data_IF_048440745012
#
_entry.id   IF_048440745012
#
_cell.length_a   1.000
_cell.length_b   1.000
_cell.length_c   1.000
_cell.angle_alpha   90.00
_cell.angle_beta   90.00
_cell.angle_gamma   90.00
#
_symmetry.space_group_name_H-M   'P 1'
#
loop_
_entity.id
_entity.type
_entity.pdbx_description
1 polymer ?
#
# COMPACT_ATOMS: atom_id res chain seq x y z
N UNK A 1 12.81 28.31 -52.36
CA UNK A 1 14.13 27.25 -52.64
C UNK A 1 13.88 26.24 -50.92
N UNK A 2 13.20 25.25 -50.97
CA UNK A 2 13.20 24.82 -49.96
C UNK A 2 15.15 24.12 -49.70
N UNK A 3 15.76 24.62 -48.62
CA UNK A 3 17.04 24.26 -48.14
C UNK A 3 16.68 22.79 -48.09
N UNK A 4 17.68 21.88 -48.41
CA UNK A 4 17.71 20.28 -47.94
C UNK A 4 18.81 20.86 -47.20
N UNK A 5 18.16 20.80 -45.31
CA UNK A 5 18.42 20.75 -44.20
C UNK A 5 19.17 18.81 -44.01
N UNK A 6 20.11 18.91 -44.40
CA UNK A 6 20.76 17.20 -43.79
C UNK A 6 20.83 17.00 -42.20
N UNK A 7 19.83 16.65 -41.98
CA UNK A 7 19.16 16.30 -40.53
C UNK A 7 20.26 14.89 -40.36
N UNK A 8 20.88 15.16 -39.25
CA UNK A 8 21.95 14.64 -38.67
C UNK A 8 21.05 13.30 -37.65
N UNK A 9 21.85 11.91 -37.48
CA UNK A 9 21.21 10.85 -37.01
C UNK A 9 21.72 10.14 -35.95
N UNK A 10 21.10 10.42 -34.24
CA UNK A 10 22.55 9.32 -33.56
C UNK A 10 21.46 8.67 -33.04
N UNK A 11 22.05 7.23 -32.61
CA UNK A 11 21.22 6.03 -31.74
C UNK A 11 21.82 6.61 -29.99
N UNK A 12 20.55 6.60 -29.40
CA UNK A 12 20.58 6.39 -28.07
C UNK A 12 20.28 5.67 -27.59
N UNK A 13 20.09 4.90 -26.30
CA UNK A 13 19.35 4.23 -25.53
C UNK A 13 19.14 4.57 -23.92
N UNK A 14 18.43 4.51 -23.69
CA UNK A 14 18.10 4.41 -22.15
C UNK A 14 19.53 3.78 -20.89
N UNK A 15 20.03 4.76 -20.31
CA UNK A 15 21.46 4.41 -18.99
C UNK A 15 20.82 4.13 -18.13
N UNK A 16 19.64 4.99 -17.32
CA UNK A 16 19.64 4.87 -16.17
C UNK A 16 18.46 6.47 -16.46
N UNK A 17 17.51 6.53 -15.19
CA UNK A 17 16.86 7.31 -14.63
C UNK A 17 17.29 7.52 -13.22
N UNK A 18 17.62 8.96 -13.56
CA UNK A 18 17.81 9.85 -11.94
C UNK A 18 16.56 10.36 -11.25
N UNK A 19 16.05 9.74 -10.67
CA UNK A 19 15.05 10.26 -9.66
C UNK A 19 15.32 11.17 -8.35
N UNK A 20 16.80 11.56 -8.46
CA UNK A 20 17.21 13.02 -7.71
C UNK A 20 17.01 14.21 -8.12
N UNK A 21 17.35 14.45 -9.59
CA UNK A 21 17.39 15.21 -10.55
C UNK A 21 15.63 15.01 -11.68
N UNK A 22 14.98 14.11 -11.08
CA UNK A 22 14.06 13.78 -12.52
C UNK A 22 14.14 13.91 -13.76
N UNK A 23 15.76 13.22 -14.10
CA UNK A 23 15.95 13.26 -15.60
C UNK A 23 16.40 11.86 -16.09
N UNK A 24 16.26 11.28 -17.19
CA UNK A 24 16.26 10.28 -18.47
C UNK A 24 17.58 10.23 -18.45
N UNK A 25 18.23 9.56 -18.04
CA UNK A 25 20.12 9.60 -18.63
C UNK A 25 19.93 8.35 -19.45
N UNK A 26 20.65 9.01 -20.79
CA UNK A 26 20.23 8.22 -22.28
C UNK A 26 21.60 8.30 -22.58
N UNK A 27 22.44 7.37 -23.34
CA UNK A 27 23.38 6.54 -23.67
C UNK A 27 23.55 6.63 -25.29
N UNK A 28 24.64 7.78 -25.43
CA UNK A 28 25.19 7.58 -27.04
C UNK A 28 25.49 6.82 -27.67
N UNK A 29 25.24 5.95 -28.96
CA UNK A 29 25.74 5.31 -29.57
C UNK A 29 27.45 5.94 -30.02
N UNK A 30 28.27 5.64 -29.66
CA UNK A 30 29.62 6.16 -30.20
C UNK A 30 30.69 5.09 -31.13
N UNK A 31 31.28 5.74 -31.71
CA UNK A 31 32.55 4.49 -32.57
C UNK A 31 33.73 4.19 -31.21
N UNK A 32 33.89 2.89 -31.76
CA UNK A 32 35.10 2.34 -30.60
C UNK A 32 35.95 3.10 -30.67
N UNK A 33 36.44 3.53 -28.87
CA UNK A 33 37.67 4.39 -28.36
C UNK A 33 37.31 5.71 -28.49
N UNK A 34 36.10 6.20 -28.87
CA UNK A 34 35.59 7.09 -28.58
C UNK A 34 34.87 7.46 -27.01
N UNK A 35 35.11 8.77 -26.83
CA UNK A 35 34.37 9.00 -25.27
C UNK A 35 32.98 8.81 -25.02
N UNK A 36 32.64 8.46 -24.21
CA UNK A 36 31.00 8.13 -24.01
C UNK A 36 30.48 9.30 -24.14
N UNK A 37 29.04 9.49 -24.65
CA UNK A 37 28.28 10.78 -24.59
C UNK A 37 26.86 10.13 -24.37
N UNK A 38 26.55 11.31 -22.88
CA UNK A 38 25.19 10.98 -22.91
C UNK A 38 24.24 12.04 -23.22
N UNK A 39 22.86 12.48 -23.06
CA UNK A 39 21.71 13.26 -22.71
C UNK A 39 21.07 13.18 -22.01
N UNK A 40 20.38 14.22 -20.87
CA UNK A 40 19.15 13.96 -20.30
C UNK A 40 17.75 14.50 -21.26
N UNK A 41 16.66 13.71 -20.30
CA UNK A 41 15.40 14.44 -20.80
C UNK A 41 15.09 14.38 -19.64
N UNK A 42 14.03 15.25 -19.47
CA UNK A 42 12.73 15.33 -18.13
C UNK A 42 12.10 14.35 -17.88
N UNK A 43 12.04 13.62 -16.57
CA UNK A 43 10.92 12.48 -16.71
C UNK A 43 9.51 12.07 -16.41
N UNK A 44 9.09 13.50 -16.86
CA UNK A 44 7.46 13.76 -16.96
C UNK A 44 6.86 15.14 -16.20
N UNK A 45 8.12 15.84 -15.37
CA UNK A 45 7.39 17.14 -14.63
C UNK A 45 8.01 18.06 -15.16
N UNK A 46 8.88 18.21 -16.55
CA UNK A 46 9.13 19.29 -17.24
C UNK A 46 8.68 19.08 -18.38
N UNK A 47 9.03 20.20 -19.39
CA UNK A 47 8.84 20.36 -21.24
C UNK A 47 9.89 19.20 -21.22
N UNK A 48 9.62 18.03 -22.39
CA UNK A 48 10.20 17.07 -22.29
C UNK A 48 11.59 16.97 -23.41
N UNK A 49 12.11 18.46 -23.13
CA UNK A 49 13.46 18.69 -23.87
C UNK A 49 15.17 17.62 -23.53
N UNK A 50 15.87 17.89 -25.02
CA UNK A 50 16.49 17.46 -25.01
C UNK A 50 17.80 18.22 -24.57
N UNK A 51 18.95 17.08 -23.70
CA UNK A 51 20.11 18.23 -23.11
C UNK A 51 21.04 17.46 -22.83
N UNK A 52 22.35 18.01 -23.24
CA UNK A 52 23.57 17.48 -23.19
C UNK A 52 24.22 17.11 -21.66
N UNK A 53 24.65 16.26 -20.97
CA UNK A 53 24.99 16.43 -19.68
C UNK A 53 26.70 16.48 -19.43
N UNK A 54 26.94 17.50 -18.29
CA UNK A 54 28.36 17.58 -18.39
C UNK A 54 29.10 16.39 -17.23
N UNK A 55 28.68 15.78 -17.02
CA UNK A 55 29.13 14.81 -15.68
C UNK A 55 28.42 13.23 -15.49
N UNK A 56 27.82 13.30 -16.48
CA UNK A 56 27.07 12.15 -17.07
C UNK A 56 28.10 10.78 -16.68
N UNK A 57 27.76 9.88 -16.59
CA UNK A 57 26.44 9.04 -16.15
C UNK A 57 26.36 8.91 -14.55
N UNK A 58 27.24 9.24 -13.58
CA UNK A 58 27.30 9.47 -12.16
C UNK A 58 28.12 10.27 -11.54
N UNK A 59 27.73 11.41 -11.83
CA UNK A 59 28.11 12.68 -11.33
C UNK A 59 26.45 13.41 -10.95
N UNK A 60 26.37 14.64 -11.19
CA UNK A 60 25.09 15.33 -10.32
C UNK A 60 23.93 15.37 -12.14
N UNK A 61 24.93 14.89 -13.21
CA UNK A 61 24.20 15.34 -14.72
C UNK A 61 23.45 16.11 -14.89
N UNK A 62 24.51 17.13 -14.91
CA UNK A 62 23.95 19.03 -14.98
C UNK A 62 23.42 18.95 -15.80
N UNK A 63 22.67 20.05 -16.67
CA UNK A 63 22.38 20.25 -17.93
C UNK A 63 23.58 21.09 -18.43
N UNK A 64 23.93 21.15 -19.80
CA UNK A 64 25.16 21.74 -20.07
C UNK A 64 24.56 22.70 -21.02
N UNK A 65 24.22 22.06 -22.15
CA UNK A 65 23.28 22.89 -23.39
C UNK A 65 22.14 22.07 -24.22
N UNK A 66 21.41 22.69 -24.65
CA UNK A 66 20.23 21.79 -25.37
C UNK A 66 21.06 21.07 -26.79
N UNK A 67 20.24 19.93 -26.91
CA UNK A 67 20.27 19.39 -28.28
C UNK A 67 19.86 20.17 -29.41
N UNK A 68 20.73 20.04 -30.31
CA UNK A 68 20.28 21.14 -31.79
C UNK A 68 18.82 20.32 -32.35
N UNK A 69 18.54 20.97 -32.83
CA UNK A 69 17.12 21.32 -33.57
C UNK A 69 17.00 20.15 -35.41
N UNK A 70 18.48 20.12 -35.54
CA UNK A 70 19.00 19.45 -36.56
C UNK A 70 18.89 18.33 -36.76
N UNK A 71 18.89 17.59 -35.03
CA UNK A 71 19.46 16.19 -34.72
C UNK A 71 18.05 15.23 -34.66
N UNK A 72 18.11 14.33 -35.49
CA UNK A 72 17.24 13.13 -35.18
C UNK A 72 17.60 12.28 -33.76
N UNK A 73 17.15 11.82 -33.10
CA UNK A 73 17.26 11.20 -32.07
C UNK A 73 16.47 9.42 -32.31
N UNK A 74 17.26 8.75 -33.10
CA UNK A 74 16.78 6.94 -32.88
C UNK A 74 16.81 6.26 -31.54
N UNK A 75 15.85 6.26 -31.02
CA UNK A 75 15.48 6.04 -29.36
C UNK A 75 15.52 4.21 -29.90
N UNK A 76 16.36 3.49 -28.78
CA UNK A 76 17.17 1.49 -29.13
C UNK A 76 16.42 1.50 -27.80
N UNK A 77 16.50 0.42 -27.63
CA UNK A 77 16.35 -0.83 -26.87
C UNK A 77 17.71 -0.81 -26.18
N UNK A 78 18.26 -1.62 -25.28
CA UNK A 78 19.27 -1.98 -24.57
C UNK A 78 20.09 -2.99 -25.52
N UNK A 79 19.67 -3.22 -26.58
CA UNK A 79 20.68 -4.09 -27.60
C UNK A 79 20.38 -3.17 -28.63
N UNK A 80 20.34 -2.05 -28.72
CA UNK A 80 20.85 -0.84 -29.65
C UNK A 80 19.60 -1.02 -30.86
N UNK A 81 18.75 -2.02 -30.58
CA UNK A 81 17.83 -2.36 -31.74
C UNK A 81 16.76 -0.56 -31.84
N UNK A 82 16.56 -0.16 -32.89
CA UNK A 82 15.63 1.05 -33.04
C UNK A 82 14.31 0.73 -33.38
N UNK A 83 13.49 1.46 -31.53
CA UNK A 83 12.13 1.30 -31.60
C UNK A 83 11.37 2.51 -31.49
N UNK A 84 11.79 3.46 -31.99
CA UNK A 84 10.71 4.92 -32.29
C UNK A 84 11.94 5.89 -32.12
N UNK A 85 11.53 7.27 -32.90
CA UNK A 85 12.54 7.93 -33.28
C UNK A 85 11.41 9.62 -32.07
N UNK A 86 12.86 10.37 -31.85
CA UNK A 86 12.37 11.94 -31.18
C UNK A 86 13.25 12.78 -32.02
N UNK A 87 13.60 14.03 -31.52
CA UNK A 87 13.89 15.14 -31.49
C UNK A 87 13.21 16.90 -31.11
N UNK A 88 14.28 17.59 -30.80
CA UNK A 88 13.77 18.80 -30.32
C UNK A 88 13.50 19.84 -31.22
N UNK A 89 13.40 19.30 -32.03
CA UNK A 89 12.13 20.05 -33.39
C UNK A 89 10.74 19.37 -33.26
N UNK A 90 10.18 20.17 -32.88
CA UNK A 90 8.34 19.85 -32.47
C UNK A 90 7.65 20.33 -33.83
N UNK A 91 7.99 20.79 -34.80
CA UNK A 91 7.27 20.46 -36.20
C UNK A 91 7.76 19.12 -37.13
N UNK A 92 8.79 18.78 -36.47
CA UNK A 92 8.95 17.50 -36.96
C UNK A 92 8.44 16.33 -36.35
N UNK A 93 9.04 16.53 -34.68
CA UNK A 93 8.49 15.66 -33.35
C UNK A 93 7.30 16.46 -32.92
N UNK A 94 6.09 16.60 -33.06
CA UNK A 94 5.01 17.57 -32.42
C UNK A 94 5.07 17.28 -31.07
N UNK A 95 4.91 15.48 -30.83
CA UNK A 95 5.13 15.06 -29.39
C UNK A 95 6.26 14.34 -29.31
N UNK A 96 6.47 14.27 -27.90
CA UNK A 96 7.31 13.54 -27.92
C UNK A 96 7.12 11.93 -27.12
N UNK A 97 7.65 11.53 -27.20
CA UNK A 97 6.97 9.60 -27.03
C UNK A 97 6.72 10.16 -24.87
N UNK A 98 6.22 9.47 -24.34
CA UNK A 98 5.52 9.27 -22.98
C UNK A 98 7.02 8.96 -22.14
N UNK A 99 7.38 9.67 -20.85
CA UNK A 99 8.14 9.11 -20.26
C UNK A 99 8.29 7.53 -19.83
N UNK A 100 8.86 7.43 -18.68
CA UNK A 100 8.40 5.99 -17.88
C UNK A 100 7.39 6.40 -17.09
N UNK A 101 7.06 7.24 -16.21
CA UNK A 101 6.41 7.96 -14.92
C UNK A 101 4.70 8.26 -15.94
N UNK A 102 4.85 8.92 -17.34
CA UNK A 102 3.46 9.18 -17.94
C UNK A 102 2.92 7.50 -18.62
N UNK A 103 3.61 6.63 -18.64
CA UNK A 103 3.57 5.29 -19.00
C UNK A 103 2.61 4.30 -18.18
N UNK A 104 3.31 4.59 -16.84
CA UNK A 104 2.78 4.34 -15.69
C UNK A 104 2.03 4.84 -15.13
N UNK A 105 1.12 5.94 -15.44
CA UNK A 105 0.49 6.56 -14.79
C UNK A 105 -0.71 6.25 -15.95
N UNK A 106 -0.72 6.09 -17.28
CA UNK A 106 -1.61 5.95 -18.03
C UNK A 106 -2.31 4.75 -17.75
N UNK A 107 -1.40 3.35 -18.02
CA UNK A 107 -1.29 2.20 -17.46
C UNK A 107 -2.23 2.01 -16.23
N UNK A 108 -1.90 2.77 -14.91
CA UNK A 108 -2.93 3.21 -13.96
C UNK A 108 -4.05 3.29 -13.92
N UNK A 109 -4.14 4.45 -14.63
CA UNK A 109 -5.22 5.24 -14.44
C UNK A 109 -6.42 4.28 -15.40
N UNK A 110 -6.35 3.16 -16.35
CA UNK A 110 -7.44 2.00 -16.61
C UNK A 110 -7.49 1.27 -15.74
N UNK A 111 -6.57 0.33 -15.10
CA UNK A 111 -7.03 -0.17 -13.84
C UNK A 111 -7.66 0.53 -12.95
N UNK A 112 -7.32 1.52 -11.58
CA UNK A 112 -7.81 1.76 -10.87
C UNK A 112 -9.36 2.24 -10.75
N UNK A 113 -10.15 2.59 -12.07
CA UNK A 113 -11.04 2.55 -12.69
C UNK A 113 -12.35 1.49 -11.98
N UNK A 114 -11.63 0.07 -12.09
CA UNK A 114 -12.22 -1.07 -11.31
C UNK A 114 -11.99 -1.29 -10.01
N UNK A 115 -11.47 -0.37 -9.28
CA UNK A 115 -11.34 -0.95 -8.09
C UNK A 115 -11.83 0.76 -7.11
N UNK A 116 -12.62 -0.57 -6.08
CA UNK A 116 -13.37 0.37 -5.10
C UNK A 116 -12.99 1.25 -4.45
N UNK A 117 -11.73 0.89 -3.70
CA UNK A 117 -11.48 1.20 -2.09
C UNK A 117 -9.86 1.71 -2.54
N UNK A 118 -9.41 2.43 -3.17
CA UNK A 118 -8.05 2.98 -3.67
C UNK A 118 -7.73 4.40 -2.69
N UNK A 119 -6.73 4.68 -1.70
CA UNK A 119 -6.22 5.70 -1.57
C UNK A 119 -4.67 6.06 -1.30
N UNK A 120 -4.51 7.22 -1.47
CA UNK A 120 -2.98 7.57 -1.24
C UNK A 120 -2.92 8.07 0.24
N UNK A 121 -3.64 8.26 0.93
CA UNK A 121 -3.66 9.02 2.40
C UNK A 121 -4.45 8.13 3.17
N UNK A 122 -3.97 8.08 4.37
CA UNK A 122 -4.82 7.45 5.81
C UNK A 122 -4.37 6.50 6.42
N UNK A 123 -3.00 6.20 5.29
CA UNK A 123 -2.41 4.51 5.35
C UNK A 123 -1.75 4.59 6.83
N UNK A 124 -1.17 5.55 7.44
CA UNK A 124 -0.19 5.61 8.54
C UNK A 124 -1.22 5.08 9.65
N UNK A 125 -1.95 6.41 9.72
CA UNK A 125 -3.24 6.37 10.64
C UNK A 125 -3.73 5.13 10.82
N UNK A 126 -4.44 4.22 9.77
CA UNK A 126 -5.00 2.97 9.33
C UNK A 126 -4.00 2.17 10.39
N UNK A 127 -2.51 2.16 9.92
CA UNK A 127 -2.19 1.12 10.17
C UNK A 127 -1.98 1.37 11.75
N UNK A 128 -1.14 1.62 11.68
CA UNK A 128 -1.11 2.56 13.30
C UNK A 128 -2.46 2.49 14.60
N UNK A 129 -3.17 2.47 13.79
CA UNK A 129 -4.63 1.88 15.20
C UNK A 129 -4.84 0.59 15.01
N UNK A 130 -4.13 -0.42 14.28
CA UNK A 130 -4.33 -1.42 14.10
C UNK A 130 -2.95 -2.11 15.88
N UNK A 131 -2.15 -1.36 16.20
CA UNK A 131 -0.80 -1.45 17.61
C UNK A 131 -1.80 -1.97 18.49
N UNK A 132 -1.60 -3.01 19.07
CA UNK A 132 -1.92 -3.09 20.91
C UNK A 132 -1.32 -2.45 21.51
N UNK A 133 -0.55 -1.87 21.41
CA UNK A 133 0.36 -1.61 22.10
C UNK A 133 0.37 0.60 22.19
N UNK A 134 0.46 1.64 22.95
CA UNK A 134 0.60 2.79 22.54
C UNK A 134 1.79 2.58 21.91
N UNK A 135 2.41 2.94 20.90
CA UNK A 135 3.76 3.80 19.96
C UNK A 135 3.87 5.02 20.13
N UNK A 136 5.52 4.64 20.31
CA UNK A 136 5.97 6.18 20.39
C UNK A 136 6.53 6.37 19.22
N UNK A 137 7.01 7.97 18.82
CA UNK A 137 7.03 8.50 17.30
C UNK A 137 8.11 7.63 16.65
N UNK A 138 9.09 6.60 17.29
CA UNK A 138 10.12 5.95 16.19
C UNK A 138 9.43 4.63 16.08
N UNK A 139 8.64 3.85 16.93
CA UNK A 139 7.43 3.05 16.91
C UNK A 139 6.66 3.06 16.00
N UNK A 140 6.30 3.70 15.60
CA UNK A 140 4.85 4.49 14.71
C UNK A 140 5.38 4.38 13.21
N UNK A 141 6.85 4.59 13.07
CA UNK A 141 7.64 4.60 11.91
C UNK A 141 7.89 3.28 11.56
N UNK A 142 8.61 2.07 12.37
CA UNK A 142 8.66 0.55 12.06
C UNK A 142 7.50 0.20 12.12
N UNK A 143 6.40 0.02 12.71
CA UNK A 143 5.32 -0.21 12.92
C UNK A 143 4.78 -0.30 11.25
N UNK A 144 4.43 1.35 10.46
CA UNK A 144 3.69 1.56 9.52
C UNK A 144 4.55 0.97 8.09
N UNK A 145 6.50 1.05 8.49
CA UNK A 145 7.12 1.09 7.16
C UNK A 145 8.01 -0.34 7.36
N UNK A 146 8.07 -0.88 8.71
CA UNK A 146 9.49 -2.33 8.37
C UNK A 146 8.48 -3.03 8.87
N UNK A 147 7.46 -3.33 10.17
CA UNK A 147 6.76 -4.39 9.94
C UNK A 147 5.82 -5.61 9.30
N UNK A 148 6.29 -5.25 8.04
CA UNK A 148 5.71 -6.15 7.15
C UNK A 148 6.46 -6.94 5.69
N UNK A 149 5.18 -8.07 5.17
CA UNK A 149 6.27 -8.73 4.77
C UNK A 149 4.89 -8.95 3.24
N UNK A 150 5.69 -9.34 1.89
CA UNK A 150 5.05 -9.66 0.95
C UNK A 150 4.32 -11.09 0.97
N UNK A 151 3.04 -11.22 0.93
CA UNK A 151 2.23 -12.27 1.00
C UNK A 151 2.31 -12.83 -0.49
N UNK A 152 1.69 -12.08 -1.47
CA UNK A 152 1.38 -12.29 -2.80
C UNK A 152 1.68 -11.21 -3.44
N UNK A 153 2.03 -11.25 -4.94
CA UNK A 153 1.86 -10.60 -5.80
C UNK A 153 1.22 -10.82 -7.13
N UNK A 154 0.61 -9.54 -7.60
CA UNK A 154 -0.80 -9.98 -8.90
C UNK A 154 -0.22 -8.97 -9.83
N UNK A 155 -0.42 -9.97 -11.01
CA UNK A 155 -0.38 -8.79 -12.64
C UNK A 155 -1.61 -8.49 -12.80
N UNK A 156 -1.96 -7.02 -12.72
CA UNK A 156 -3.81 -6.81 -13.02
C UNK A 156 -3.43 -6.40 -14.46
N UNK A 157 -2.51 -5.77 -15.01
CA UNK A 157 -2.33 -5.34 -16.40
C UNK A 157 -0.88 -5.21 -16.75
N UNK A 158 -0.83 -5.39 -17.98
CA UNK A 158 1.03 -5.42 -18.71
C UNK A 158 0.89 -4.18 -19.54
N UNK A 159 2.09 -3.41 -20.15
CA UNK A 159 2.71 -2.66 -20.99
C UNK A 159 3.73 -2.39 -21.38
N UNK A 160 4.26 -1.73 -22.43
CA UNK A 160 5.18 -1.98 -22.83
C UNK A 160 5.72 -0.51 -23.18
N UNK A 161 6.70 0.01 -22.94
CA UNK A 161 8.01 1.01 -22.59
C UNK A 161 9.41 1.00 -23.13
N UNK A 162 9.79 1.51 -24.45
CA UNK A 162 10.80 1.69 -24.83
C UNK A 162 11.20 0.45 -25.41
N UNK A 163 10.77 -0.65 -25.72
CA UNK A 163 10.73 -2.29 -25.88
C UNK A 163 11.21 -3.21 -24.69
N UNK A 164 10.34 -2.96 -23.66
CA UNK A 164 10.60 -3.23 -22.35
C UNK A 164 9.20 -3.78 -21.75
N UNK A 165 9.40 -4.84 -21.17
CA UNK A 165 8.07 -5.04 -20.98
C UNK A 165 7.76 -4.98 -19.58
N UNK A 166 6.78 -3.99 -18.81
CA UNK A 166 6.07 -3.74 -17.16
C UNK A 166 4.84 -3.95 -17.19
N UNK A 167 4.74 -3.94 -16.37
CA UNK A 167 3.19 -4.45 -15.55
C UNK A 167 2.59 -3.81 -14.34
N UNK A 168 1.56 -3.73 -14.11
CA UNK A 168 0.71 -2.96 -13.14
C UNK A 168 0.63 -4.15 -11.94
N UNK A 169 0.70 -4.09 -10.60
CA UNK A 169 0.61 -5.09 -9.82
C UNK A 169 -0.12 -4.88 -8.83
N UNK A 170 -0.80 -5.65 -8.30
CA UNK A 170 -1.62 -5.26 -6.32
C UNK A 170 -0.25 -6.47 -5.82
N UNK A 171 -0.07 -5.90 -4.66
CA UNK A 171 0.59 -6.38 -4.01
C UNK A 171 -0.02 -6.69 -2.45
N UNK A 172 0.05 -7.59 -2.03
CA UNK A 172 -0.56 -8.34 -0.59
C UNK A 172 0.55 -8.38 0.53
N UNK A 173 -0.32 -7.27 1.53
CA UNK A 173 0.88 -7.21 2.15
C UNK A 173 0.72 -7.25 3.69
N UNK A 174 1.15 -8.08 4.52
CA UNK A 174 0.70 -8.76 5.89
C UNK A 174 1.83 -7.96 7.16
N UNK A 175 1.09 -7.64 7.92
CA UNK A 175 1.77 -7.47 9.26
C UNK A 175 2.29 -8.13 9.66
N UNK A 176 3.23 -8.28 10.69
CA UNK A 176 4.21 -9.00 10.79
C UNK A 176 3.96 -9.34 12.36
N UNK A 177 3.42 -8.18 13.17
CA UNK A 177 3.04 -7.73 14.44
C UNK A 177 1.16 -7.71 14.68
N UNK A 178 0.76 -7.70 14.17
CA UNK A 178 -0.90 -7.48 14.40
C UNK A 178 -1.92 -8.89 13.06
N UNK A 179 -3.06 -8.83 12.64
CA UNK A 179 -3.26 -9.57 11.47
C UNK A 179 -3.65 -8.93 10.50
N UNK A 180 -3.59 -7.72 10.27
CA UNK A 180 -3.62 -6.66 9.17
C UNK A 180 -2.78 -7.35 7.85
N UNK A 181 -3.91 -7.26 6.75
CA UNK A 181 -3.77 -6.98 5.96
C UNK A 181 -4.03 -5.59 4.93
N UNK A 182 -3.45 -5.87 3.89
CA UNK A 182 -4.17 -4.54 3.02
C UNK A 182 -3.18 -4.91 1.66
N UNK A 183 -3.42 -4.22 0.50
CA UNK A 183 -2.81 -3.94 -0.63
C UNK A 183 -2.17 -2.92 -1.08
N UNK A 184 -0.78 -2.75 -1.80
CA UNK A 184 -0.20 -1.79 -2.12
C UNK A 184 -0.07 -1.93 -3.79
N UNK A 185 -0.48 -0.92 -4.81
CA UNK A 185 -0.23 -0.84 -6.14
C UNK A 185 0.75 -0.34 -6.65
N UNK A 186 1.46 -1.37 -7.34
CA UNK A 186 3.20 -0.23 -8.31
C UNK A 186 2.49 -1.05 -9.71
N UNK A 187 3.79 0.11 -10.30
CA UNK A 187 4.18 -0.26 -11.30
C UNK A 187 6.10 -1.19 -11.73
N UNK A 188 6.14 -2.27 -12.23
CA UNK A 188 7.40 -2.15 -12.63
C UNK A 188 7.52 -3.43 -13.52
N UNK A 189 9.12 -3.58 -13.55
CA UNK A 189 9.20 -4.83 -14.75
C UNK A 189 8.33 -5.60 -15.16
N UNK A 190 7.75 -6.28 -16.08
CA UNK A 190 7.46 -7.86 -15.88
C UNK A 190 8.50 -9.09 -15.77
N UNK A 191 9.37 -8.67 -15.76
CA UNK A 191 10.08 -9.96 -15.31
C UNK A 191 11.25 -9.23 -13.99
N UNK A 192 10.61 -9.14 -13.15
CA UNK A 192 11.53 -8.49 -12.01
C UNK A 192 12.26 -9.14 -11.70
N UNK A 193 13.79 -8.86 -11.76
CA UNK A 193 15.45 -9.87 -11.27
C UNK A 193 15.25 -9.75 -9.99
N UNK A 194 16.15 -10.72 -8.90
CA UNK A 194 16.20 -10.65 -7.46
C UNK A 194 16.76 -9.11 -7.38
N UNK A 195 16.52 -8.85 -6.41
CA UNK A 195 16.58 -7.59 -5.85
C UNK A 195 16.47 -6.35 -6.50
N UNK A 196 15.78 -6.55 -7.49
CA UNK A 196 15.07 -5.18 -8.21
C UNK A 196 13.59 -4.67 -7.53
N UNK A 197 13.80 -3.62 -7.43
CA UNK A 197 12.43 -2.89 -6.52
C UNK A 197 11.74 -2.37 -7.78
N UNK A 198 9.98 -2.43 -7.35
CA UNK A 198 8.90 -1.79 -8.30
C UNK A 198 9.74 -0.30 -8.44
N UNK A 199 9.24 0.32 -9.93
CA UNK A 199 9.34 1.40 -10.41
C UNK A 199 8.35 2.74 -9.97
N UNK A 200 7.15 2.57 -9.35
CA UNK A 200 6.41 3.11 -9.09
C UNK A 200 5.28 2.42 -8.24
N UNK A 201 5.31 3.59 -7.03
CA UNK A 201 4.13 3.22 -6.03
C UNK A 201 2.97 4.02 -6.02
N UNK A 202 1.59 3.53 -6.43
CA UNK A 202 0.63 4.29 -6.90
C UNK A 202 -0.47 4.74 -5.89
N UNK A 203 -0.61 3.36 -4.82
CA UNK A 203 -1.79 3.71 -3.66
C UNK A 203 -1.80 2.53 -3.20
N UNK A 204 -2.40 2.72 -1.71
CA UNK A 204 -2.45 1.88 -1.08
C UNK A 204 -4.47 0.87 -1.18
N UNK A 205 -4.93 -0.11 -1.07
CA UNK A 205 -6.67 -0.56 -0.57
C UNK A 205 -6.42 -1.05 1.13
N UNK A 206 -7.18 -0.43 1.86
CA UNK A 206 -6.84 -1.49 3.22
C UNK A 206 -8.50 -1.37 3.38
N UNK A 207 -8.87 -2.10 3.92
CA UNK A 207 -10.14 -2.04 4.24
C UNK A 207 -10.27 -2.39 6.25
N UNK A 208 -11.34 -1.60 7.10
CA UNK A 208 -11.55 -1.37 8.06
C UNK A 208 -12.09 -2.74 8.40
N UNK A 209 -11.39 -3.94 7.87
CA UNK A 209 -12.05 -5.23 8.71
C UNK A 209 -11.11 -5.33 10.32
N UNK A 210 -12.29 -3.96 11.08
CA UNK A 210 -12.07 -4.06 12.53
C UNK A 210 -12.77 -4.76 13.04
N UNK A 211 -12.21 -5.03 14.86
CA UNK A 211 -12.95 -5.56 15.54
C UNK A 211 -14.14 -5.78 15.50
N UNK A 212 -14.82 -4.56 14.85
CA UNK A 212 -16.35 -4.43 14.87
C UNK A 212 -16.82 -5.73 13.73
N UNK A 213 -16.23 -6.27 12.88
CA UNK A 213 -16.81 -7.29 12.37
C UNK A 213 -16.44 -8.56 12.21
N UNK A 214 -15.51 -8.61 13.57
CA UNK A 214 -15.28 -10.15 14.09
C UNK A 214 -16.27 -10.62 15.60
N UNK A 215 -16.56 -9.09 16.26
CA UNK A 215 -18.12 -8.82 17.14
C UNK A 215 -19.26 -9.73 16.22
N UNK A 216 -19.68 -8.01 15.31
CA UNK A 216 -20.59 -9.34 14.78
C UNK A 216 -20.76 -10.21 14.50
N UNK A 217 -19.86 -10.66 13.69
CA UNK A 217 -19.84 -12.29 13.39
C UNK A 217 -19.74 -13.12 14.57
N UNK A 218 -19.09 -13.17 16.14
CA UNK A 218 -19.34 -14.08 16.99
C UNK A 218 -20.78 -13.64 17.78
N UNK A 219 -20.99 -12.58 17.40
CA UNK A 219 -22.59 -12.06 18.43
C UNK A 219 -23.69 -12.74 17.52
N UNK A 220 -23.58 -12.78 15.95
CA UNK A 220 -24.43 -13.84 15.32
C UNK A 220 -24.22 -14.73 15.88
N UNK A 221 -23.25 -15.78 16.04
CA UNK A 221 -23.40 -16.84 16.52
C UNK A 221 -23.58 -17.48 17.39
N UNK A 222 -23.35 -16.62 18.71
CA UNK A 222 -24.02 -16.82 19.95
C UNK A 222 -25.70 -16.49 19.90
N UNK A 223 -26.26 -16.18 18.79
CA UNK A 223 -27.93 -15.77 18.45
C UNK A 223 -28.04 -16.97 18.16
N UNK A 224 -27.49 -17.48 16.79
CA UNK A 224 -27.90 -18.57 16.54
C UNK A 224 -28.00 -19.79 17.30
N UNK A 225 -26.66 -19.69 17.94
CA UNK A 225 -27.02 -20.96 19.29
C UNK A 225 -28.17 -21.05 20.42
N UNK A 226 -28.50 -19.61 20.31
CA UNK A 226 -29.40 -19.48 21.42
C UNK A 226 -31.00 -19.91 20.71
N UNK A 227 -31.01 -19.62 19.56
CA UNK A 227 -32.43 -19.51 18.88
C UNK A 227 -32.30 -21.13 18.32
N UNK A 228 -31.34 -21.75 18.00
CA UNK A 228 -31.68 -23.16 17.29
C UNK A 228 -31.93 -24.21 18.17
N UNK A 229 -33.50 -25.02 18.25
CA UNK A 229 -33.20 -26.21 18.58
C UNK A 229 -33.24 -27.55 18.16
N UNK A 230 -32.81 -28.26 19.29
CA UNK A 230 -32.65 -29.82 19.09
C UNK A 230 -33.49 -30.71 18.69
N UNK A 231 -33.03 -31.03 17.21
CA UNK A 231 -33.74 -31.98 16.46
C UNK A 231 -33.15 -33.17 17.12
N UNK A 232 -34.60 -34.32 17.19
CA UNK A 232 -34.14 -35.62 18.00
C UNK A 232 -34.87 -36.48 16.40
N UNK A 233 -34.01 -37.07 16.07
CA UNK A 233 -34.19 -38.64 15.15
C UNK A 233 -34.44 -39.74 15.71
N UNK A 234 -35.12 -40.15 14.84
CA UNK A 234 -35.92 -41.58 16.13
C UNK A 234 -35.39 -42.67 14.83
N UNK A 235 -34.25 -43.96 15.19
CA UNK A 235 -34.45 -45.30 14.55
C UNK A 235 -35.88 -45.69 14.79
N UNK A 236 -35.56 -46.82 13.79
CA UNK A 236 -36.85 -47.75 13.40
C UNK A 236 -36.86 -48.95 14.83
N UNK A 237 -35.89 -49.10 15.31
CA UNK A 237 -35.52 -50.30 16.04
C UNK A 237 -34.21 -50.14 16.84
N UNK A 238 -33.96 -48.46 17.34
CA UNK A 238 -32.66 -48.55 17.74
C UNK A 238 -32.82 -46.81 19.01
N UNK A 239 -31.58 -46.37 19.43
CA UNK A 239 -31.80 -45.24 20.99
C UNK A 239 -32.35 -44.29 19.96
N UNK A 240 -32.90 -43.36 20.52
CA UNK A 240 -33.17 -42.23 20.22
C UNK A 240 -31.62 -40.77 19.73
N UNK A 241 -31.75 -40.25 18.61
CA UNK A 241 -30.47 -39.64 18.33
C UNK A 241 -30.77 -38.38 18.73
N UNK A 242 -29.72 -37.65 19.46
CA UNK A 242 -30.08 -36.11 19.42
C UNK A 242 -29.11 -35.20 19.22
N UNK A 243 -29.31 -33.99 18.01
CA UNK A 243 -28.25 -33.64 17.20
C UNK A 243 -28.65 -31.87 16.95
N UNK A 244 -27.47 -31.25 17.52
CA UNK A 244 -28.01 -29.65 17.51
C UNK A 244 -26.61 -28.56 16.72
N UNK A 245 -27.45 -28.12 15.97
CA UNK A 245 -26.87 -27.73 14.68
C UNK A 245 -26.34 -28.95 13.61
N UNK A 246 -27.00 -29.48 13.45
CA UNK A 246 -26.32 -30.75 12.58
C UNK A 246 -25.31 -31.62 13.15
N UNK A 247 -25.10 -31.16 14.08
CA UNK A 247 -23.58 -31.83 14.94
C UNK A 247 -24.18 -33.23 15.88
N UNK A 248 -24.08 -34.35 15.81
CA UNK A 248 -24.72 -35.44 16.64
C UNK A 248 -23.95 -35.05 18.15
N UNK A 249 -25.01 -35.23 19.02
CA UNK A 249 -24.89 -34.75 20.74
C UNK A 249 -24.73 -35.63 21.63
N UNK A 250 -26.05 -36.93 21.12
CA UNK A 250 -26.02 -38.54 22.13
C UNK A 250 -26.86 -39.05 21.56
N UNK A 251 -27.28 -40.01 22.21
CA UNK A 251 -28.10 -40.94 22.69
C UNK A 251 -29.19 -40.98 23.87
N UNK A 252 -30.45 -41.11 23.65
CA UNK A 252 -31.39 -41.10 24.93
C UNK A 252 -31.37 -39.88 25.66
N UNK A 253 -31.18 -38.87 25.17
CA UNK A 253 -30.53 -37.59 26.09
C UNK A 253 -32.06 -37.08 26.61
N UNK A 254 -31.85 -37.46 27.84
CA UNK A 254 -32.65 -36.27 28.85
C UNK A 254 -32.90 -34.82 28.02
N UNK A 255 -34.01 -34.04 28.24
CA UNK A 255 -34.62 -33.18 28.98
C UNK A 255 -33.15 -32.05 29.31
N UNK A 256 -32.92 -32.18 30.50
CA UNK A 256 -31.73 -31.76 31.24
C UNK A 256 -30.60 -32.05 30.71
N UNK A 257 -29.97 -32.53 29.87
CA UNK A 257 -29.10 -33.17 28.95
C UNK A 257 -28.69 -32.51 28.08
N UNK A 258 -29.54 -32.34 27.90
CA UNK A 258 -29.93 -31.83 26.31
C UNK A 258 -30.07 -29.92 26.00
N UNK A 259 -30.32 -29.48 27.38
CA UNK A 259 -30.60 -28.16 27.64
C UNK A 259 -28.95 -28.22 28.29
N UNK A 260 -27.87 -29.08 29.20
CA UNK A 260 -26.74 -28.68 29.30
C UNK A 260 -25.55 -28.72 28.32
N UNK A 261 -26.16 -29.37 27.10
CA UNK A 261 -25.06 -29.68 26.05
C UNK A 261 -25.30 -28.16 25.13
N UNK A 262 -26.68 -27.76 25.48
CA UNK A 262 -26.55 -26.54 24.38
C UNK A 262 -25.76 -25.03 25.47
N UNK A 263 -26.22 -24.96 26.51
CA UNK A 263 -25.50 -24.27 27.82
C UNK A 263 -24.16 -24.30 27.48
N UNK A 264 -23.55 -25.45 27.82
CA UNK A 264 -22.53 -25.20 27.44
C UNK A 264 -21.15 -24.65 26.32
N UNK A 265 -21.90 -25.50 24.78
CA UNK A 265 -22.04 -24.53 23.44
C UNK A 265 -22.14 -23.06 23.20
N UNK A 266 -23.11 -22.57 23.69
CA UNK A 266 -23.49 -21.11 24.31
C UNK A 266 -22.63 -20.63 25.23
N UNK A 267 -22.03 -21.21 26.02
CA UNK A 267 -21.25 -20.78 26.85
C UNK A 267 -19.25 -20.39 26.34
N UNK A 268 -19.36 -21.20 25.83
CA UNK A 268 -18.06 -21.20 24.98
C UNK A 268 -18.01 -20.20 23.75
N UNK A 269 -19.06 -20.14 23.00
CA UNK A 269 -19.36 -18.77 21.82
C UNK A 269 -19.48 -17.45 23.04
N UNK A 270 -19.94 -17.29 23.89
CA UNK A 270 -20.36 -16.00 24.63
C UNK A 270 -18.54 -15.84 25.47
N UNK A 271 -17.86 -16.51 25.92
CA UNK A 271 -16.09 -16.66 25.78
C UNK A 271 -15.49 -16.41 24.51
N UNK A 272 -15.47 -16.33 23.54
CA UNK A 272 -14.99 -16.14 22.63
C UNK A 272 -15.87 -14.60 21.79
N UNK A 273 -16.58 -14.35 22.33
CA UNK A 273 -17.53 -12.99 22.23
C UNK A 273 -17.00 -11.99 22.80
N UNK A 274 -17.33 -12.65 24.45
CA UNK A 274 -16.84 -11.35 25.49
C UNK A 274 -14.53 -11.27 25.69
N UNK A 275 -14.29 -12.40 24.90
CA UNK A 275 -13.07 -12.32 24.84
C UNK A 275 -12.47 -11.31 23.61
N UNK A 276 -12.89 -10.95 22.68
CA UNK A 276 -13.19 -10.06 21.46
C UNK A 276 -14.03 -8.79 21.47
N UNK A 277 -14.82 -8.62 22.62
CA UNK A 277 -15.19 -7.41 23.04
C UNK A 277 -14.66 -6.71 24.31
N UNK A 278 -13.75 -7.60 25.42
CA UNK A 278 -12.81 -6.90 25.98
C UNK A 278 -12.25 -6.20 25.19
N UNK A 279 -11.58 -7.03 24.21
CA UNK A 279 -10.43 -6.88 23.12
C UNK A 279 -10.86 -5.27 22.40
N UNK A 280 -11.86 -5.39 21.94
CA UNK A 280 -11.87 -4.53 21.24
C UNK A 280 -12.25 -3.01 22.15
N UNK A 281 -13.24 -3.42 23.61
CA UNK A 281 -12.88 -2.10 24.33
C UNK A 281 -11.73 -1.40 24.75
N UNK A 282 -10.51 -2.86 25.06
CA UNK A 282 -9.13 -2.25 25.64
C UNK A 282 -8.34 -1.58 24.14
N UNK A 283 -8.99 -1.92 22.77
CA UNK A 283 -8.67 -0.80 21.65
C UNK A 283 -9.14 0.75 21.74
N UNK A 284 -10.30 0.46 22.55
CA UNK A 284 -11.39 2.14 22.39
C UNK A 284 -10.98 2.64 23.78
N UNK A 285 -10.15 2.22 24.57
CA UNK A 285 -9.51 3.12 25.81
C UNK A 285 -8.48 3.24 25.24
N UNK A 286 -7.67 2.57 24.73
CA UNK A 286 -6.43 3.44 24.00
C UNK A 286 -6.94 4.77 23.06
N UNK A 287 -7.83 4.90 22.72
CA UNK A 287 -8.89 6.03 21.95
C UNK A 287 -8.74 7.17 23.45
N UNK A 288 -9.32 6.68 23.73
CA UNK A 288 -9.94 7.62 24.50
C UNK A 288 -8.55 7.75 26.21
N UNK A 289 -6.85 7.45 26.59
CA UNK A 289 -6.48 7.13 27.45
C UNK A 289 -5.33 8.51 27.09
N UNK A 290 -5.52 9.47 26.02
CA UNK A 290 -5.15 10.36 26.25
C UNK A 290 -5.95 11.67 26.93
N UNK A 291 -7.18 11.31 26.32
CA UNK A 291 -8.20 12.27 26.82
C UNK A 291 -8.02 12.31 28.19
N UNK A 292 -8.59 11.06 28.81
CA UNK A 292 -8.39 10.69 30.06
C UNK A 292 -7.43 11.12 30.78
N UNK A 293 -5.92 11.21 30.63
CA UNK A 293 -4.61 11.37 30.86
C UNK A 293 -4.74 13.50 31.28
N UNK A 294 -5.28 13.85 29.91
CA UNK A 294 -5.95 15.41 30.39
C UNK A 294 -7.05 15.66 30.66
N UNK A 295 -7.85 15.21 30.68
CA UNK A 295 -8.69 15.51 32.07
C UNK A 295 -8.22 15.60 33.36
N UNK A 296 -7.86 14.11 33.90
CA UNK A 296 -6.94 14.27 35.25
C UNK A 296 -5.63 14.79 35.21
N UNK A 297 -4.84 15.55 34.59
CA UNK A 297 -4.15 16.32 34.32
C UNK A 297 -4.84 17.79 34.77
N UNK A 298 -5.77 18.07 34.22
CA UNK A 298 -6.62 19.15 34.45
C UNK A 298 -6.97 19.18 35.54
N UNK A 299 -7.46 18.02 36.62
CA UNK A 299 -8.07 18.22 37.80
C UNK A 299 -7.13 18.41 38.43
N UNK A 300 -5.90 17.81 38.23
CA UNK A 300 -4.87 18.16 39.48
C UNK A 300 -4.36 19.38 39.41
N UNK A 301 -4.43 20.42 38.18
CA UNK A 301 -4.38 21.16 38.30
C UNK A 301 -4.93 22.17 38.76
N UNK A 302 -5.96 22.03 38.88
CA UNK A 302 -7.06 22.63 39.30
C UNK A 302 -6.92 22.65 41.05
N UNK A 303 -6.74 21.55 41.65
CA UNK A 303 -6.41 21.34 42.87
C UNK A 303 -5.14 21.92 43.67
N UNK A 304 -3.88 21.47 42.48
CA UNK A 304 -2.75 22.57 43.33
C UNK A 304 -3.23 23.97 42.93
N UNK A 305 -3.94 24.45 41.73
CA UNK A 305 -4.40 26.16 41.82
C UNK A 305 -5.14 26.83 43.10
N UNK A 306 -6.01 25.82 43.79
CA UNK A 306 -7.14 26.12 44.33
C UNK A 306 -6.13 25.63 46.40
N UNK A 307 -5.09 24.62 46.34
CA UNK A 307 -4.21 24.82 47.14
C UNK A 307 -3.66 25.66 47.48
N UNK A 308 -2.80 26.17 46.30
CA UNK A 308 -1.76 27.42 45.99
C UNK A 308 -3.17 28.65 47.01
N UNK A 309 -4.01 28.98 46.57
CA UNK A 309 -4.95 30.32 46.61
C UNK A 309 -5.29 30.12 47.92
N UNK A 310 -5.39 29.03 48.67
CA UNK A 310 -5.69 28.60 50.10
C UNK A 310 -5.11 29.05 50.84
N UNK A 311 -3.49 28.72 50.64
CA UNK A 311 -2.13 29.17 51.45
C UNK A 311 -2.15 30.66 51.38
N UNK A 312 -2.59 31.03 50.26
CA UNK A 312 -2.80 33.16 50.38
C UNK A 312 -4.06 33.86 51.41
N UNK A 313 -5.20 33.05 51.45
CA UNK A 313 -6.19 33.00 52.97
C UNK A 313 -5.88 33.20 53.81
N UNK A 314 -4.78 32.25 53.98
CA UNK A 314 -4.28 31.97 55.48
C UNK A 314 -2.94 32.50 56.14
N UNK A 315 -2.24 33.16 54.86
CA UNK A 315 -0.92 33.97 55.13
C UNK A 315 -1.28 35.35 55.80
N UNK A 316 -2.23 36.01 55.50
CA UNK A 316 -2.65 37.48 56.01
C UNK A 316 -3.68 36.87 57.04
N UNK A 317 -3.78 36.64 57.89
CA UNK A 317 -3.59 36.85 59.53
C UNK A 317 -2.35 36.94 60.37
#
# INVERSE_FOLDING_TARGET
>A
MEEKRDYKEIKVRLHHIDRGNCTEVWEVQTEVGKPARYLGRDDGFGPKEWYTLCDAPYGYCERDCHVRTDLTLVICDKDWNEVLRDGTNRERFPESFPSLDEACNEAWSKVVKELPHVTRGGFREWITKQSFLPLSQTEVLNWSDCYYEEEKSEVLSRFTWIGEEYAIYRVTQRHTKCDARWYEYYAGKAKLRQHEGYTRFFAYEYRDRHISDVLRTLGKRCDDISSAVVETRYSKDGPTMSYFMDEFIGYDLSYEQVCDAKECRLRKAREDYNGANAYYYKLKENEKSIRGIEAVLLVMREQIQKAKNNKYCYGNR
#
